data_IF_155139744548
#
_entry.id   IF_155139744548
#
_cell.length_a   1.000
_cell.length_b   1.000
_cell.length_c   1.000
_cell.angle_alpha   90.00
_cell.angle_beta   90.00
_cell.angle_gamma   90.00
#
_symmetry.space_group_name_H-M   'P 1'
#
loop_
_entity.id
_entity.type
_entity.pdbx_description
1 polymer ?
#
# COMPACT_ATOMS: atom_id res chain seq x y z
N UNK A 1 15.83 -43.25 7.15
CA UNK A 1 16.04 -42.96 5.28
C UNK A 1 15.35 -43.70 4.22
N UNK A 2 14.82 -42.91 3.29
CA UNK A 2 13.95 -43.26 1.95
C UNK A 2 15.36 -43.65 1.28
N UNK A 3 15.99 -44.69 0.62
CA UNK A 3 16.41 -44.69 -0.32
C UNK A 3 16.16 -45.19 -1.34
N UNK A 4 15.84 -43.79 -2.38
CA UNK A 4 15.54 -43.55 -3.46
C UNK A 4 16.54 -44.15 -3.72
N UNK A 5 16.17 -45.23 -5.66
CA UNK A 5 15.74 -45.36 -6.61
C UNK A 5 16.83 -44.62 -7.20
N UNK A 6 17.80 -44.96 -8.25
CA UNK A 6 18.39 -43.48 -9.10
C UNK A 6 18.12 -42.91 -10.19
N UNK A 7 16.87 -43.59 -10.23
CA UNK A 7 15.59 -43.49 -11.32
C UNK A 7 14.83 -42.37 -10.39
N UNK A 8 14.33 -42.47 -9.40
CA UNK A 8 13.75 -41.85 -8.34
C UNK A 8 14.20 -40.48 -7.94
N UNK A 9 15.50 -41.05 -7.78
CA UNK A 9 16.07 -39.28 -7.42
C UNK A 9 16.47 -38.27 -8.73
N UNK A 10 16.74 -38.85 -9.82
CA UNK A 10 16.08 -38.39 -11.31
C UNK A 10 15.36 -37.28 -11.28
N UNK A 11 13.90 -38.12 -10.80
CA UNK A 11 12.37 -37.91 -11.08
C UNK A 11 12.72 -36.69 -9.78
N UNK A 12 13.08 -36.68 -8.37
CA UNK A 12 12.87 -36.01 -7.47
C UNK A 12 13.62 -34.50 -8.00
N UNK A 13 14.46 -34.71 -8.30
CA UNK A 13 15.61 -33.47 -8.92
C UNK A 13 14.94 -32.79 -9.83
N UNK A 14 14.72 -33.37 -10.72
CA UNK A 14 13.20 -32.61 -11.55
C UNK A 14 12.60 -31.98 -11.44
N UNK A 15 11.79 -32.68 -10.21
CA UNK A 15 10.19 -32.13 -10.05
C UNK A 15 10.84 -30.95 -9.13
N UNK A 16 11.66 -30.99 -8.14
CA UNK A 16 12.56 -29.88 -7.16
C UNK A 16 12.76 -28.52 -8.39
N UNK A 17 13.57 -28.98 -9.62
CA UNK A 17 13.71 -28.12 -10.49
C UNK A 17 12.81 -27.42 -11.13
N UNK A 18 11.60 -28.28 -11.44
CA UNK A 18 10.44 -27.60 -11.46
C UNK A 18 9.59 -26.62 -10.92
N UNK A 19 9.55 -27.15 -9.49
CA UNK A 19 8.77 -26.22 -7.94
C UNK A 19 9.63 -24.90 -8.62
N UNK A 20 11.18 -25.07 -8.42
CA UNK A 20 11.81 -23.29 -8.51
C UNK A 20 11.38 -22.79 -9.26
N UNK A 21 11.37 -23.38 -11.04
CA UNK A 21 11.49 -22.61 -12.39
C UNK A 21 9.90 -21.96 -11.73
N UNK A 22 8.65 -22.48 -10.97
CA UNK A 22 7.37 -22.24 -11.35
C UNK A 22 7.57 -20.75 -10.21
N UNK A 23 8.34 -21.20 -9.24
CA UNK A 23 8.28 -20.28 -7.99
C UNK A 23 8.91 -18.93 -8.42
N UNK A 24 9.99 -19.16 -9.15
CA UNK A 24 10.80 -17.80 -10.08
C UNK A 24 9.86 -17.45 -10.94
N UNK A 25 8.86 -18.21 -11.51
CA UNK A 25 7.91 -17.20 -12.55
C UNK A 25 7.23 -16.46 -11.39
N UNK A 26 6.65 -17.36 -10.94
CA UNK A 26 5.30 -16.56 -9.80
C UNK A 26 5.88 -15.56 -9.31
N UNK A 27 6.98 -15.23 -8.65
CA UNK A 27 7.63 -14.20 -8.78
C UNK A 27 7.62 -12.92 -9.20
N UNK A 28 7.90 -12.92 -10.54
CA UNK A 28 8.21 -12.69 -11.75
C UNK A 28 6.92 -12.13 -12.35
N UNK A 29 6.04 -12.81 -12.46
CA UNK A 29 4.54 -12.08 -13.10
C UNK A 29 3.97 -11.37 -11.66
N UNK A 30 4.46 -10.93 -10.65
CA UNK A 30 3.62 -10.50 -9.41
C UNK A 30 4.71 -9.19 -9.40
N UNK A 31 5.69 -8.94 -9.72
CA UNK A 31 6.71 -8.17 -10.27
C UNK A 31 5.98 -6.89 -10.82
N UNK A 32 5.82 -7.54 -12.07
CA UNK A 32 5.46 -7.24 -13.31
C UNK A 32 3.73 -6.84 -13.53
N UNK A 33 2.95 -7.03 -12.65
CA UNK A 33 1.57 -5.80 -12.48
C UNK A 33 1.92 -4.61 -12.36
N UNK A 34 1.89 -3.60 -13.40
CA UNK A 34 1.49 -2.44 -13.86
C UNK A 34 -0.05 -2.52 -13.11
N UNK A 35 0.12 -1.66 -11.80
CA UNK A 35 -1.47 -1.28 -11.51
C UNK A 35 -1.78 -0.61 -12.89
N UNK A 36 -3.11 -0.92 -12.67
CA UNK A 36 -4.24 0.17 -13.67
C UNK A 36 -3.70 1.39 -12.94
N UNK A 37 -3.70 2.47 -14.33
CA UNK A 37 -3.23 3.98 -13.84
C UNK A 37 -4.80 4.56 -12.91
N UNK A 38 -4.45 5.42 -12.26
CA UNK A 38 -5.57 6.75 -11.57
C UNK A 38 -5.91 7.38 -12.49
N UNK A 39 -7.57 7.56 -12.41
CA UNK A 39 -7.17 8.74 -13.48
C UNK A 39 -6.92 10.24 -13.01
N UNK A 40 -6.34 10.54 -11.86
CA UNK A 40 -6.16 11.65 -11.36
C UNK A 40 -5.22 11.64 -10.47
N UNK A 41 -4.43 12.53 -10.12
CA UNK A 41 -3.47 12.66 -9.03
C UNK A 41 -3.82 13.71 -8.22
N UNK A 42 -3.43 14.15 -6.62
CA UNK A 42 -3.54 15.14 -5.91
C UNK A 42 -2.63 15.13 -5.13
N UNK A 43 -2.25 16.57 -4.44
CA UNK A 43 -1.47 16.50 -3.22
C UNK A 43 -2.13 16.70 -2.02
N UNK A 44 -1.93 15.70 -0.64
CA UNK A 44 -2.73 15.83 0.40
C UNK A 44 -2.30 16.94 1.71
N UNK A 45 -3.06 18.02 1.72
CA UNK A 45 -2.38 19.23 2.35
C UNK A 45 -2.65 18.71 4.35
N UNK A 46 -3.30 18.11 4.91
CA UNK A 46 -3.70 17.77 5.74
C UNK A 46 -4.32 15.98 6.26
N UNK A 47 -3.75 15.63 7.01
CA UNK A 47 -4.30 14.57 7.51
C UNK A 47 -4.99 14.07 8.50
N UNK A 48 -5.88 13.00 9.55
CA UNK A 48 -5.87 12.46 10.57
C UNK A 48 -5.58 11.15 10.13
N UNK A 49 -6.67 10.16 11.50
CA UNK A 49 -6.90 8.85 11.72
C UNK A 49 -8.12 8.67 10.69
N UNK A 50 -8.69 9.70 10.10
CA UNK A 50 -10.27 9.54 9.76
C UNK A 50 -10.26 10.15 8.49
N UNK A 51 -9.82 11.29 7.86
CA UNK A 51 -9.82 12.56 6.78
C UNK A 51 -8.38 13.01 6.68
N UNK A 52 -8.56 12.82 5.71
CA UNK A 52 -7.95 13.34 4.34
C UNK A 52 -8.25 14.91 4.03
N UNK A 53 -7.44 16.05 3.91
CA UNK A 53 -7.83 16.96 3.12
C UNK A 53 -7.16 17.31 1.83
N UNK A 54 -7.13 17.22 0.95
CA UNK A 54 -6.34 17.80 -0.53
C UNK A 54 -6.02 19.23 -0.63
N UNK A 55 -5.37 19.05 -1.31
CA UNK A 55 -4.72 21.47 -1.55
C UNK A 55 -5.89 21.48 -2.74
N UNK A 56 -6.19 20.28 -3.36
CA UNK A 56 -7.22 21.00 -4.93
C UNK A 56 -8.08 20.95 -4.41
N UNK A 57 -9.15 21.09 -5.66
CA UNK A 57 -10.69 20.53 -5.72
C UNK A 57 -10.67 19.45 -6.68
N UNK A 58 -10.03 18.27 -6.16
CA UNK A 58 -9.85 17.44 -6.74
C UNK A 58 -11.14 16.52 -6.67
N UNK A 59 -12.15 16.54 -6.05
CA UNK A 59 -13.22 15.69 -5.03
C UNK A 59 -14.90 16.07 -5.98
N UNK A 60 -15.34 15.69 -6.07
CA UNK A 60 -16.72 15.28 -6.17
C UNK A 60 -17.53 15.29 -5.19
N UNK A 61 -18.56 15.93 -4.73
CA UNK A 61 -19.12 15.63 -3.61
C UNK A 61 -20.09 14.73 -3.32
N UNK A 62 -20.30 13.63 -2.26
CA UNK A 62 -20.61 12.56 -1.62
C UNK A 62 -19.76 11.47 -2.91
N UNK A 63 -19.13 11.41 -3.85
CA UNK A 63 -18.59 10.29 -4.66
C UNK A 63 -17.26 9.56 -3.60
N UNK A 64 -16.93 8.27 -4.07
CA UNK A 64 -16.48 7.74 -3.56
C UNK A 64 -14.84 7.34 -4.34
N UNK A 65 -13.98 7.13 -3.49
CA UNK A 65 -12.98 7.29 -4.45
C UNK A 65 -11.55 6.47 -3.85
N UNK A 66 -11.06 5.49 -4.75
CA UNK A 66 -10.23 4.80 -4.43
C UNK A 66 -8.68 5.79 -4.18
N UNK A 67 -7.84 5.08 -3.56
CA UNK A 67 -6.44 5.90 -3.01
C UNK A 67 -5.34 4.92 -3.17
N UNK A 68 -4.24 5.33 -3.95
CA UNK A 68 -3.12 5.10 -3.63
C UNK A 68 -1.96 6.23 -3.52
N UNK A 69 -1.04 5.79 -2.42
CA UNK A 69 0.03 6.71 -2.25
C UNK A 69 1.25 5.56 -1.20
N UNK A 70 2.36 6.69 -2.02
CA UNK A 70 3.42 5.68 -1.08
C UNK A 70 3.45 6.64 0.06
N UNK A 71 3.37 5.28 1.16
CA UNK A 71 4.24 5.90 2.43
C UNK A 71 5.85 4.92 3.36
N UNK A 72 6.63 5.66 3.78
CA UNK A 72 7.77 4.81 3.91
C UNK A 72 8.39 4.06 3.31
N UNK A 73 8.01 4.20 1.67
CA UNK A 73 8.00 3.16 0.60
C UNK A 73 6.94 1.81 0.57
N UNK A 74 6.20 2.04 1.49
CA UNK A 74 5.09 0.87 1.03
C UNK A 74 4.05 1.36 0.63
N UNK A 75 3.13 1.07 -0.37
CA UNK A 75 2.11 1.16 -1.20
C UNK A 75 1.25 1.16 -0.49
N UNK A 76 0.50 1.67 -0.13
CA UNK A 76 -1.19 2.12 0.82
C UNK A 76 -2.21 2.04 -0.12
N UNK A 77 -3.30 1.21 -0.31
CA UNK A 77 -4.75 1.77 -0.88
C UNK A 77 -5.42 2.02 -0.21
N UNK A 78 -6.40 2.97 0.39
CA UNK A 78 -7.39 3.65 1.05
C UNK A 78 -8.68 3.85 0.05
N UNK A 79 -9.75 3.77 0.59
CA UNK A 79 -11.30 3.90 0.21
C UNK A 79 -11.38 5.05 0.70
N UNK A 80 -11.92 6.23 0.10
CA UNK A 80 -12.44 7.39 1.02
C UNK A 80 -13.76 7.81 0.38
N UNK A 81 -14.85 8.27 1.04
CA UNK A 81 -15.80 8.97 0.55
C UNK A 81 -15.70 10.90 0.58
N UNK A 82 -15.49 11.22 -0.60
CA UNK A 82 -15.98 12.79 -0.52
C UNK A 82 -16.97 13.64 0.62
N UNK A 83 -16.28 14.12 1.17
CA UNK A 83 -17.28 15.21 2.22
C UNK A 83 -17.55 16.98 1.78
N UNK A 84 -16.25 16.76 0.93
CA UNK A 84 -16.54 18.32 0.08
C UNK A 84 -15.61 17.88 -1.28
N UNK A 85 -15.28 19.53 -2.16
CA UNK A 85 -14.35 19.01 -2.83
C UNK A 85 -13.11 18.52 -2.57
N UNK A 86 -12.47 19.34 -1.38
CA UNK A 86 -10.81 19.05 -1.15
C UNK A 86 -11.20 18.23 0.53
N UNK A 87 -12.38 17.50 1.15
CA UNK A 87 -11.98 17.05 2.24
C UNK A 87 -12.74 15.59 1.72
N UNK A 88 -12.19 14.44 2.74
CA UNK A 88 -12.96 13.23 2.07
C UNK A 88 -12.76 12.49 3.69
N UNK A 89 -13.23 11.22 3.90
CA UNK A 89 -13.69 10.48 4.82
C UNK A 89 -13.11 9.03 4.62
N UNK A 90 -11.93 8.26 5.15
CA UNK A 90 -11.71 7.30 4.95
C UNK A 90 -12.83 6.50 5.36
N UNK A 91 -13.26 5.08 4.18
CA UNK A 91 -14.40 4.29 4.30
C UNK A 91 -13.91 3.00 4.35
N UNK A 92 -12.75 2.88 3.88
CA UNK A 92 -11.82 1.22 4.33
C UNK A 92 -10.72 1.53 3.91
N UNK A 93 -10.12 0.81 4.70
CA UNK A 93 -8.29 0.37 4.47
C UNK A 93 -8.08 -0.86 5.01
N UNK A 94 -7.29 -1.49 4.50
CA UNK A 94 -6.63 -2.62 5.09
C UNK A 94 -6.03 -3.04 6.45
N UNK A 95 -6.16 -3.72 7.10
CA UNK A 95 -5.99 -3.78 8.94
C UNK A 95 -4.20 -3.42 8.58
N UNK A 96 -3.59 -4.08 7.90
CA UNK A 96 -2.09 -3.86 7.62
C UNK A 96 -1.46 -1.92 7.45
N UNK A 97 -2.06 -1.89 6.45
CA UNK A 97 -1.97 -0.68 5.71
C UNK A 97 -2.76 0.40 6.81
N UNK A 98 -3.48 0.04 8.11
CA UNK A 98 -3.95 1.20 9.00
C UNK A 98 -3.21 0.90 9.79
N UNK A 99 -2.02 -0.09 10.27
CA UNK A 99 -0.92 0.12 11.29
C UNK A 99 -0.30 0.89 10.43
N UNK A 100 0.16 0.91 9.70
CA UNK A 100 1.28 1.94 8.95
C UNK A 100 0.52 3.42 8.61
N UNK A 101 -0.14 3.41 8.03
CA UNK A 101 -1.23 4.67 8.55
C UNK A 101 -1.16 5.66 9.47
N UNK A 102 -1.79 5.05 10.61
CA UNK A 102 -1.68 5.53 12.21
C UNK A 102 -0.39 5.78 12.77
N UNK A 103 0.31 5.09 12.25
CA UNK A 103 1.77 5.01 12.93
C UNK A 103 2.35 6.94 12.27
N UNK A 104 2.37 6.85 10.99
CA UNK A 104 2.50 7.56 10.66
C UNK A 104 1.94 9.48 10.69
N UNK A 105 0.42 9.11 11.13
CA UNK A 105 -0.33 10.40 11.62
C UNK A 105 0.15 10.72 12.90
N UNK A 106 0.25 9.96 13.51
CA UNK A 106 1.72 10.21 14.57
C UNK A 106 2.48 11.12 14.72
N UNK A 107 3.11 10.20 13.74
CA UNK A 107 4.62 10.52 13.15
C UNK A 107 4.70 12.32 12.77
N UNK A 108 4.07 12.32 11.98
CA UNK A 108 3.52 14.26 11.22
C UNK A 108 3.29 15.01 13.05
N UNK A 109 2.48 14.49 13.49
CA UNK A 109 1.94 14.94 14.72
C UNK A 109 3.30 15.34 15.55
N UNK A 110 3.85 14.55 16.26
CA UNK A 110 4.63 14.92 17.24
C UNK A 110 6.14 15.97 15.91
N UNK A 111 6.40 15.38 14.30
CA UNK A 111 7.27 16.21 13.92
C UNK A 111 6.55 17.75 14.05
N UNK A 112 5.28 17.81 14.11
CA UNK A 112 4.54 19.28 13.93
C UNK A 112 4.61 20.45 15.71
N UNK A 113 5.17 19.03 16.68
CA UNK A 113 5.25 19.52 17.86
C UNK A 113 6.89 20.21 18.35
N UNK A 114 7.32 19.35 17.40
CA UNK A 114 8.62 19.30 18.02
C UNK A 114 9.43 20.22 17.34
N UNK A 115 9.12 20.79 16.59
CA UNK A 115 9.16 21.74 15.12
C UNK A 115 8.89 23.33 16.19
N UNK A 116 7.68 22.76 16.51
CA UNK A 116 7.14 24.25 17.80
C UNK A 116 7.89 24.60 18.95
N UNK A 117 8.14 23.83 19.61
CA UNK A 117 9.20 23.56 20.90
C UNK A 117 10.80 24.33 20.73
N UNK A 118 11.19 24.16 19.30
CA UNK A 118 12.78 24.22 19.35
C UNK A 118 12.43 26.27 18.75
N UNK A 119 11.58 26.39 18.54
CA UNK A 119 11.58 27.95 18.33
C UNK A 119 10.86 28.80 19.41
N UNK A 120 11.09 28.34 20.63
CA UNK A 120 10.89 28.81 21.90
C UNK A 120 12.73 28.58 22.59
#
# INVERSE_FOLDING_TARGET
RIDFDEGEKIIFDLLLSLKEDILRLENSLDKNKELIPLKQKGVIESLNFEYLNFLDTILEEDKEYYLRFDLNNQKIAIFIKAQSQTLAKIIKIKPEDKMAFDAFVVEIQRNMIRNKKGQE
#
